data_IF_831370130900
#
_entry.id   IF_831370130900
#
_cell.length_a   1.000
_cell.length_b   1.000
_cell.length_c   1.000
_cell.angle_alpha   90.00
_cell.angle_beta   90.00
_cell.angle_gamma   90.00
#
_symmetry.space_group_name_H-M   'P 1'
#
loop_
_entity.id
_entity.type
_entity.pdbx_description
1 polymer ?
#
# COMPACT_ATOMS: atom_id res chain seq x y z
N UNK A 1 -11.10 -10.41 -11.75
CA UNK A 1 -10.10 -9.91 -11.15
C UNK A 1 -9.45 -10.45 -11.86
N UNK A 2 -8.58 -11.57 -12.69
CA UNK A 2 -7.72 -11.78 -13.39
C UNK A 2 -7.56 -11.23 -14.95
N UNK A 3 -8.62 -10.95 -15.62
CA UNK A 3 -9.13 -10.33 -16.85
C UNK A 3 -8.89 -8.97 -16.89
N UNK A 4 -8.86 -8.88 -15.81
CA UNK A 4 -8.96 -7.25 -15.37
C UNK A 4 -7.24 -6.98 -15.21
N UNK A 5 -6.82 -7.34 -14.48
CA UNK A 5 -4.98 -7.39 -13.88
C UNK A 5 -4.33 -7.86 -15.19
N UNK A 6 -4.92 -9.34 -16.37
CA UNK A 6 -4.17 -9.32 -17.48
C UNK A 6 -3.83 -7.74 -18.36
N UNK A 7 -5.27 -7.39 -18.31
CA UNK A 7 -5.29 -6.28 -19.76
C UNK A 7 -4.58 -4.89 -19.19
N UNK A 8 -4.60 -4.87 -18.00
CA UNK A 8 -4.04 -3.64 -17.18
C UNK A 8 -2.55 -3.93 -17.31
N UNK A 9 -1.90 -4.81 -16.62
CA UNK A 9 -0.60 -5.25 -17.26
C UNK A 9 -0.21 -5.13 -18.67
N UNK A 10 -0.95 -5.68 -19.79
CA UNK A 10 -0.78 -5.57 -21.15
C UNK A 10 -0.49 -4.39 -21.57
N UNK A 11 -1.66 -3.33 -21.35
CA UNK A 11 -1.95 -2.19 -21.50
C UNK A 11 -0.26 -1.12 -21.01
N UNK A 12 -0.09 -1.50 -19.76
CA UNK A 12 0.76 -0.42 -18.78
C UNK A 12 2.51 -1.13 -19.86
N UNK A 13 2.96 -2.14 -19.72
CA UNK A 13 3.76 -3.33 -19.94
C UNK A 13 4.32 -2.66 -21.75
N UNK A 14 3.07 -2.60 -22.47
CA UNK A 14 3.11 -2.09 -23.93
C UNK A 14 3.43 -0.85 -24.29
N UNK A 15 2.88 0.08 -23.29
CA UNK A 15 3.74 1.49 -23.16
C UNK A 15 5.44 1.75 -22.64
N UNK A 16 5.30 1.06 -21.78
CA UNK A 16 6.49 0.86 -21.16
C UNK A 16 7.76 0.97 -21.65
N UNK A 17 8.97 2.09 -21.68
CA UNK A 17 9.98 2.28 -22.45
C UNK A 17 9.56 2.02 -24.07
N UNK A 18 9.09 2.49 -24.92
CA UNK A 18 8.87 2.04 -26.18
C UNK A 18 8.23 0.84 -26.23
N UNK A 19 7.76 -0.23 -25.26
CA UNK A 19 7.44 -1.63 -25.72
C UNK A 19 8.19 -2.35 -25.62
N UNK A 20 9.32 -1.98 -24.45
CA UNK A 20 10.29 -3.02 -24.16
C UNK A 20 10.28 -4.56 -23.71
N UNK A 21 8.81 -4.48 -23.47
CA UNK A 21 8.64 -5.95 -22.78
C UNK A 21 7.94 -6.73 -23.72
N UNK A 22 7.75 -6.14 -25.30
CA UNK A 22 7.65 -6.81 -26.37
C UNK A 22 8.46 -7.33 -27.26
N UNK A 23 10.14 -6.67 -27.19
CA UNK A 23 11.15 -7.20 -27.52
C UNK A 23 11.71 -8.19 -27.90
N UNK A 24 11.50 -9.16 -26.50
CA UNK A 24 11.45 -10.95 -26.73
C UNK A 24 11.11 -11.39 -26.09
N UNK A 25 11.32 -12.65 -25.87
CA UNK A 25 10.59 -13.77 -25.22
C UNK A 25 11.16 -13.76 -23.22
N UNK A 26 12.34 -13.24 -23.49
CA UNK A 26 12.60 -13.07 -21.95
C UNK A 26 10.96 -12.23 -21.32
N UNK A 27 11.56 -10.63 -21.64
CA UNK A 27 10.83 -9.63 -21.61
C UNK A 27 9.24 -9.84 -21.14
N UNK A 28 8.54 -10.96 -22.26
CA UNK A 28 7.18 -11.25 -22.52
C UNK A 28 7.19 -12.07 -21.03
N UNK A 29 7.91 -12.95 -20.92
CA UNK A 29 7.96 -13.96 -19.70
C UNK A 29 8.25 -13.12 -18.32
N UNK A 30 8.97 -11.65 -18.22
CA UNK A 30 8.84 -10.86 -16.85
C UNK A 30 7.85 -10.25 -16.89
N UNK A 31 7.02 -9.56 -18.49
CA UNK A 31 5.38 -9.10 -18.28
C UNK A 31 4.45 -10.35 -17.71
N UNK A 32 4.36 -11.47 -17.62
CA UNK A 32 3.51 -12.81 -17.43
C UNK A 32 3.51 -12.75 -16.03
N UNK A 33 5.12 -12.51 -15.42
CA UNK A 33 5.28 -12.57 -14.18
C UNK A 33 4.51 -11.86 -13.04
N UNK A 34 5.09 -10.72 -13.45
CA UNK A 34 4.30 -9.06 -13.11
C UNK A 34 2.82 -9.33 -13.01
N UNK A 35 2.01 -9.74 -14.24
CA UNK A 35 0.42 -9.91 -14.11
C UNK A 35 0.71 -11.13 -12.80
N UNK A 36 1.21 -12.41 -13.01
CA UNK A 36 0.94 -13.07 -11.68
C UNK A 36 0.81 -12.54 -10.26
N UNK A 37 1.91 -12.02 -10.51
CA UNK A 37 2.00 -11.06 -8.70
C UNK A 37 0.94 -9.79 -8.83
N UNK A 38 0.88 -9.36 -9.62
CA UNK A 38 -0.34 -8.03 -9.35
C UNK A 38 -1.84 -9.12 -9.09
N UNK A 39 -1.77 -9.97 -9.79
CA UNK A 39 -3.37 -11.25 -9.54
C UNK A 39 -3.51 -11.24 -8.28
N UNK A 40 -2.36 -11.73 -7.51
CA UNK A 40 -1.80 -12.56 -6.13
C UNK A 40 -2.03 -10.93 -5.24
N UNK A 41 -1.63 -9.95 -5.54
CA UNK A 41 -1.80 -8.63 -4.66
C UNK A 41 -3.02 -8.33 -4.70
N UNK A 42 -3.90 -8.27 -5.79
CA UNK A 42 -5.09 -7.68 -6.02
C UNK A 42 -6.28 -8.28 -5.18
N UNK A 43 -5.92 -9.88 -5.04
CA UNK A 43 -6.87 -10.86 -4.46
C UNK A 43 -6.64 -10.52 -2.87
N UNK A 44 -5.09 -10.42 -2.33
CA UNK A 44 -4.77 -10.56 -1.20
C UNK A 44 -5.70 -8.55 -0.72
N UNK A 45 -5.64 -7.64 -1.57
CA UNK A 45 -6.24 -6.67 -1.33
C UNK A 45 -7.65 -6.77 -0.99
N UNK A 46 -7.96 -7.45 -1.91
CA UNK A 46 -10.10 -7.67 -1.79
C UNK A 46 -10.20 -8.24 -0.45
N UNK A 47 -9.41 -9.71 -0.13
CA UNK A 47 -10.07 -10.23 1.01
C UNK A 47 -9.86 -9.23 2.20
N UNK A 48 -8.51 -8.34 1.99
CA UNK A 48 -8.58 -7.23 3.17
C UNK A 48 -9.29 -6.33 3.45
N UNK A 49 -9.92 -5.78 2.41
CA UNK A 49 -10.78 -5.00 2.15
C UNK A 49 -12.00 -5.84 3.04
N UNK A 50 -12.71 -6.84 2.56
CA UNK A 50 -13.99 -7.51 2.91
C UNK A 50 -13.70 -8.33 4.52
N UNK A 51 -12.58 -8.68 4.68
CA UNK A 51 -12.26 -8.81 6.27
C UNK A 51 -12.13 -7.32 7.20
N UNK A 52 -11.92 -6.08 6.54
CA UNK A 52 -11.69 -5.17 7.46
C UNK A 52 -13.18 -4.25 7.34
N UNK A 53 -13.59 -3.61 8.17
CA UNK A 53 -14.33 -2.24 8.40
C UNK A 53 -14.02 -1.39 7.36
N UNK A 54 -12.94 -1.10 6.17
CA UNK A 54 -12.64 -0.66 5.62
C UNK A 54 -14.03 0.22 4.71
N UNK A 55 -14.46 1.56 4.63
CA UNK A 55 -15.64 2.22 4.47
C UNK A 55 -15.15 2.88 3.07
N UNK A 56 -13.87 3.18 2.94
CA UNK A 56 -13.27 3.68 1.16
C UNK A 56 -12.09 3.71 1.04
N UNK A 57 -11.45 3.39 0.25
CA UNK A 57 -10.08 3.13 0.03
C UNK A 57 -9.81 4.36 -1.16
N UNK A 58 -8.85 4.96 -1.05
CA UNK A 58 -8.04 6.15 -1.95
C UNK A 58 -6.72 5.91 -2.79
N UNK A 59 -6.68 5.98 -3.75
CA UNK A 59 -5.11 5.24 -4.28
C UNK A 59 -4.65 6.28 -4.89
N UNK A 60 -3.53 6.41 -4.49
CA UNK A 60 -2.52 7.49 -5.27
C UNK A 60 -2.92 8.85 -5.14
N UNK A 61 -2.96 9.16 -3.74
CA UNK A 61 -3.63 10.93 -3.09
C UNK A 61 -2.69 11.72 -2.61
N UNK A 62 -3.17 12.58 -3.85
CA UNK A 62 -1.68 13.67 -3.82
C UNK A 62 -2.23 14.41 -2.44
N UNK A 63 -1.02 15.13 -1.86
CA UNK A 63 -0.88 16.17 -1.29
C UNK A 63 0.53 17.07 -1.18
N UNK A 64 -0.30 18.25 -0.85
CA UNK A 64 0.14 19.59 -1.65
C UNK A 64 -0.37 20.76 -1.57
N UNK A 65 0.02 22.30 -1.81
CA UNK A 65 -0.63 23.23 -2.36
C UNK A 65 -1.51 23.12 -3.63
N UNK A 66 -2.72 23.68 -3.40
CA UNK A 66 -3.83 22.94 -4.04
C UNK A 66 -4.65 22.07 -4.35
N UNK A 67 -4.40 21.28 -3.35
CA UNK A 67 -4.96 19.75 -3.26
C UNK A 67 -6.02 19.23 -1.96
N UNK A 68 -6.58 18.86 -1.87
CA UNK A 68 -7.77 18.51 -1.02
C UNK A 68 -7.12 18.27 0.45
N UNK A 69 -5.57 17.56 0.57
CA UNK A 69 -4.75 17.18 1.36
C UNK A 69 -4.17 18.56 1.32
N UNK A 70 -3.66 19.33 2.52
CA UNK A 70 -2.82 20.34 2.22
C UNK A 70 -1.39 19.86 2.31
N UNK A 71 -0.76 20.82 2.12
CA UNK A 71 1.37 20.50 2.15
C UNK A 71 1.60 20.27 3.67
N UNK A 72 2.64 19.70 4.24
CA UNK A 72 3.22 19.41 5.43
C UNK A 72 3.76 21.10 5.94
N UNK A 73 3.66 21.52 6.64
CA UNK A 73 4.40 23.07 6.92
C UNK A 73 5.57 22.35 8.00
N UNK A 74 6.38 22.78 7.60
CA UNK A 74 7.61 22.54 8.76
C UNK A 74 8.67 23.94 8.94
N UNK A 75 8.50 23.98 10.06
CA UNK A 75 9.33 25.54 10.59
C UNK A 75 10.82 24.80 10.45
N UNK A 76 11.90 25.43 9.95
CA UNK A 76 12.94 25.45 10.29
C UNK A 76 14.20 26.47 10.33
N UNK A 77 15.10 26.94 11.33
CA UNK A 77 15.66 27.81 11.31
C UNK A 77 15.08 29.40 10.51
N UNK A 78 13.41 29.47 11.22
CA UNK A 78 13.04 30.38 10.73
C UNK A 78 12.47 30.40 9.24
N UNK A 79 12.14 29.70 8.83
CA UNK A 79 12.05 29.48 7.42
C UNK A 79 10.78 28.38 6.98
N UNK A 80 9.36 28.78 6.53
CA UNK A 80 8.58 27.69 6.15
C UNK A 80 8.97 26.64 5.44
N UNK A 81 9.07 25.56 5.23
CA UNK A 81 9.72 24.23 4.12
C UNK A 81 8.03 23.85 4.30
N UNK A 82 7.82 23.61 2.95
CA UNK A 82 6.74 23.00 2.63
C UNK A 82 6.45 21.59 1.87
N UNK A 83 6.52 20.33 2.90
CA UNK A 83 6.19 19.14 2.10
C UNK A 83 5.04 18.63 1.27
N UNK A 84 5.13 18.58 0.12
CA UNK A 84 4.56 17.95 -0.78
C UNK A 84 4.74 16.42 -1.25
N UNK A 85 3.56 15.50 -1.51
CA UNK A 85 4.07 14.39 -1.89
C UNK A 85 2.62 14.00 -2.64
N UNK A 86 2.76 12.13 -2.75
CA UNK A 86 1.40 11.10 -3.06
C UNK A 86 1.93 9.94 -1.92
N UNK A 87 0.73 9.37 -1.98
CA UNK A 87 0.27 8.79 -0.80
C UNK A 87 -0.28 7.46 -1.53
N UNK A 88 0.41 6.05 -1.39
CA UNK A 88 -0.08 5.12 -2.01
C UNK A 88 -1.43 4.35 -1.89
N UNK A 89 -1.91 4.36 -0.73
CA UNK A 89 -3.17 4.29 -0.11
C UNK A 89 -3.49 4.73 1.03
N UNK A 90 -4.89 5.19 1.26
CA UNK A 90 -5.71 6.10 2.55
C UNK A 90 -6.72 5.11 2.46
N UNK A 91 -7.01 3.92 3.67
CA UNK A 91 -8.20 3.70 4.09
C UNK A 91 -8.75 4.52 4.54
N UNK A 92 -9.70 4.85 4.73
CA UNK A 92 -10.51 5.60 5.96
C UNK A 92 -11.87 4.33 6.62
N UNK A 93 -11.82 4.26 7.45
CA UNK A 93 -12.45 3.35 8.43
C UNK A 93 -13.27 3.99 9.13
N UNK A 94 -14.06 3.37 10.19
CA UNK A 94 -15.34 3.58 10.91
C UNK A 94 -14.64 4.68 12.15
N UNK A 95 -15.60 6.14 11.95
CA UNK A 95 -15.16 6.73 12.98
C UNK A 95 -13.95 7.79 12.56
N UNK A 96 -14.16 8.21 11.14
CA UNK A 96 -13.12 8.89 10.73
C UNK A 96 -11.81 8.54 11.07
N UNK A 97 -11.18 7.51 11.20
CA UNK A 97 -9.89 6.51 11.17
C UNK A 97 -9.32 6.59 9.99
N UNK A 98 -8.12 6.37 9.95
CA UNK A 98 -7.14 6.86 8.73
C UNK A 98 -5.94 5.45 8.89
N UNK A 99 -5.79 4.31 7.84
CA UNK A 99 -5.01 3.88 7.43
C UNK A 99 -4.11 4.29 6.07
N UNK A 100 -2.75 4.26 6.40
CA UNK A 100 -2.08 4.82 5.59
C UNK A 100 -0.92 3.70 5.37
N UNK A 101 -1.16 3.49 3.86
CA UNK A 101 -0.36 1.80 3.01
C UNK A 101 0.22 2.10 2.04
N UNK A 102 1.49 1.66 2.09
CA UNK A 102 2.64 2.28 1.35
C UNK A 102 3.12 0.78 0.74
N UNK A 103 3.21 0.83 -0.76
CA UNK A 103 3.46 -0.73 -1.30
C UNK A 103 5.37 -0.28 -1.21
N UNK A 104 5.47 -1.91 -0.79
CA UNK A 104 7.35 -1.71 -0.74
C UNK A 104 7.52 -3.42 -2.09
N UNK A 105 8.46 -3.14 -2.69
CA UNK A 105 8.97 -4.32 -3.52
C UNK A 105 10.45 -4.04 -3.12
N UNK A 106 10.87 -3.88 -2.12
CA UNK A 106 12.27 -4.03 -1.19
C UNK A 106 11.66 -5.09 -0.38
N UNK A 107 13.15 -5.29 0.10
CA UNK A 107 13.30 -5.76 2.12
C UNK A 107 12.81 -4.98 3.01
N UNK A 108 11.94 -3.33 2.67
CA UNK A 108 12.13 -2.74 3.28
C UNK A 108 10.85 -3.31 4.52
N UNK A 109 11.44 -3.26 5.65
CA UNK A 109 10.70 -3.46 6.90
C UNK A 109 10.10 -2.09 7.91
N UNK A 110 8.80 -2.03 8.49
CA UNK A 110 8.95 -1.03 9.57
C UNK A 110 9.82 -1.24 10.69
N UNK A 111 10.61 -0.45 10.74
CA UNK A 111 11.08 0.01 12.03
C UNK A 111 11.00 0.64 13.32
N UNK A 112 9.51 0.74 14.25
CA UNK A 112 9.81 1.75 15.25
C UNK A 112 10.81 2.65 15.70
N UNK A 113 11.76 1.82 16.14
CA UNK A 113 13.14 2.02 16.76
C UNK A 113 13.72 3.35 15.58
N UNK A 114 13.69 3.23 14.29
CA UNK A 114 14.33 3.77 13.54
C UNK A 114 13.30 5.19 13.46
N UNK A 115 12.07 5.16 13.29
CA UNK A 115 10.88 5.96 13.55
C UNK A 115 10.88 6.99 14.47
N UNK A 116 11.47 6.40 15.85
CA UNK A 116 11.79 7.57 17.01
C UNK A 116 12.68 8.61 16.87
N UNK A 117 14.10 7.89 15.97
CA UNK A 117 15.08 8.87 15.88
C UNK A 117 15.21 9.49 14.46
N UNK A 118 13.72 9.26 14.15
CA UNK A 118 13.69 10.23 12.75
C UNK A 118 13.87 9.59 11.21
N UNK A 119 14.52 8.30 11.63
CA UNK A 119 14.72 8.11 10.29
C UNK A 119 13.42 7.34 9.31
N UNK A 120 13.34 7.13 8.25
CA UNK A 120 12.12 6.78 7.39
C UNK A 120 10.96 7.27 7.67
N UNK A 121 10.51 8.65 7.94
CA UNK A 121 9.54 9.25 8.72
C UNK A 121 8.23 9.14 7.59
N UNK A 122 8.47 8.57 6.11
CA UNK A 122 7.71 9.08 4.92
C UNK A 122 6.17 8.73 5.64
N UNK A 123 6.11 7.64 6.34
CA UNK A 123 4.61 6.76 6.88
C UNK A 123 4.27 8.24 7.48
N UNK A 124 5.11 8.47 8.92
CA UNK A 124 4.57 9.31 9.69
C UNK A 124 4.20 10.87 8.91
N UNK A 125 4.65 11.48 7.99
CA UNK A 125 4.55 12.30 6.86
C UNK A 125 3.46 12.19 6.53
N UNK A 126 2.90 10.70 5.98
CA UNK A 126 1.71 10.52 5.11
C UNK A 126 0.56 10.56 6.18
N UNK A 127 0.65 10.23 7.39
CA UNK A 127 -0.81 10.07 7.98
C UNK A 127 -0.89 11.68 8.70
N UNK A 128 0.38 12.29 9.16
CA UNK A 128 0.31 13.94 9.64
C UNK A 128 -0.18 14.60 8.39
N UNK A 129 -0.13 14.33 7.34
CA UNK A 129 -1.03 14.95 6.01
C UNK A 129 -2.30 14.77 6.27
N UNK A 130 -2.69 13.20 6.29
CA UNK A 130 -4.21 13.44 6.19
C UNK A 130 -5.12 13.47 7.56
N UNK A 131 -4.40 13.91 8.44
CA UNK A 131 -4.70 14.34 9.78
C UNK A 131 -5.17 15.75 9.59
N UNK A 132 -4.74 16.09 8.98
CA UNK A 132 -4.70 17.58 8.56
C UNK A 132 -5.81 17.54 7.54
N UNK A 133 -6.83 16.71 6.92
CA UNK A 133 -8.38 16.49 6.10
C UNK A 133 -8.96 16.99 7.12
N UNK A 134 -10.11 17.73 7.09
CA UNK A 134 -10.87 17.57 7.56
C UNK A 134 -12.88 17.22 6.62
N UNK A 135 -13.36 16.57 7.10
CA UNK A 135 -14.87 16.00 6.45
C UNK A 135 -15.45 16.23 7.03
N UNK A 136 -16.81 17.11 6.89
CA UNK A 136 -17.78 17.21 7.66
C UNK A 136 -17.79 17.93 8.59
N UNK A 137 -16.39 18.50 9.15
CA UNK A 137 -16.60 19.71 10.21
C UNK A 137 -15.34 19.01 11.30
N UNK A 138 -15.47 17.55 10.94
CA UNK A 138 -14.62 16.44 11.99
C UNK A 138 -13.02 16.35 11.60
N UNK A 139 -12.37 16.10 12.51
CA UNK A 139 -11.04 16.01 12.20
C UNK A 139 -10.41 14.21 12.46
N UNK A 140 -9.38 13.82 11.03
CA UNK A 140 -9.61 12.60 11.05
C UNK A 140 -8.36 11.96 12.12
N UNK A 141 -8.69 10.81 12.49
CA UNK A 141 -8.02 9.98 13.37
C UNK A 141 -7.01 9.04 13.02
N UNK A 142 -6.09 8.85 13.68
CA UNK A 142 -4.87 8.05 13.14
C UNK A 142 -5.45 6.26 13.96
N UNK A 143 -5.20 5.20 12.38
CA UNK A 143 -5.52 4.21 12.73
C UNK A 143 -4.15 3.06 12.58
N UNK A 144 -3.46 3.91 11.68
CA UNK A 144 -2.11 3.06 11.41
C UNK A 144 -1.29 3.14 10.50
N UNK A 145 -0.21 2.38 10.64
CA UNK A 145 0.64 2.89 9.13
C UNK A 145 1.42 1.35 8.66
N UNK A 146 1.57 1.00 7.24
CA UNK A 146 1.81 -0.16 7.04
C UNK A 146 2.80 0.09 5.72
N UNK A 147 4.02 -0.37 6.01
CA UNK A 147 4.34 -1.59 4.34
C UNK A 147 3.66 -2.47 3.90
N UNK A 148 2.96 -2.73 3.11
CA UNK A 148 2.55 -3.96 1.94
C UNK A 148 3.85 -4.23 1.16
N UNK A 149 4.35 -5.04 1.61
CA UNK A 149 5.38 -5.86 0.60
C UNK A 149 4.24 -6.55 -0.76
N UNK A 150 5.51 -6.17 -2.06
CA UNK A 150 4.78 -7.00 -3.29
C UNK A 150 6.13 -7.52 -3.47
N UNK A 151 6.85 -9.10 -3.08
CA UNK A 151 7.17 -9.75 -3.56
C UNK A 151 6.24 -11.23 -4.23
N UNK A 152 7.07 -11.58 -4.76
CA UNK A 152 6.75 -12.91 -5.62
C UNK A 152 6.76 -13.89 -4.39
N UNK A 153 5.73 -14.72 -3.88
CA UNK A 153 5.44 -15.51 -2.67
C UNK A 153 6.01 -17.00 -3.50
N UNK A 154 7.48 -16.88 -2.83
CA UNK A 154 7.76 -18.51 -3.13
C UNK A 154 7.13 -19.69 -2.11
N UNK A 155 6.71 -20.08 -2.78
CA UNK A 155 5.59 -21.61 -1.66
C UNK A 155 6.46 -22.58 -2.34
N UNK A 156 6.64 -23.14 -0.85
CA UNK A 156 7.55 -24.46 -1.27
C UNK A 156 7.06 -25.52 -0.74
N UNK A 157 7.57 -26.30 -2.09
CA UNK A 157 6.38 -27.47 -2.79
C UNK A 157 6.51 -28.76 -2.30
N UNK A 158 6.62 -29.14 -1.19
CA UNK A 158 7.07 -30.55 -0.61
C UNK A 158 5.52 -31.36 -0.28
N UNK A 159 4.56 -31.51 -1.52
CA UNK A 159 3.34 -31.90 -0.90
C UNK A 159 2.87 -32.42 -2.58
N UNK A 160 2.44 -33.37 -2.96
CA UNK A 160 2.21 -33.99 -4.56
C UNK A 160 0.97 -33.53 -5.06
N UNK A 161 0.54 -33.11 -4.08
CA UNK A 161 -1.03 -32.22 -4.27
C UNK A 161 -0.96 -31.17 -3.49
N UNK A 162 -0.94 -30.31 -3.96
CA UNK A 162 -1.88 -28.71 -3.03
C UNK A 162 -3.03 -28.39 -3.13
N UNK A 163 -3.23 -28.57 -1.56
CA UNK A 163 -4.63 -27.93 -1.24
C UNK A 163 -4.89 -26.32 -1.60
N UNK A 164 -5.47 -26.31 -2.48
CA UNK A 164 -6.31 -24.93 -2.78
C UNK A 164 -6.29 -24.01 -1.43
N UNK A 165 -6.93 -24.71 -0.63
CA UNK A 165 -6.57 -23.67 0.57
C UNK A 165 -5.29 -23.68 1.79
N UNK A 166 -4.74 -24.26 1.69
CA UNK A 166 -2.98 -24.33 1.80
C UNK A 166 -2.44 -23.23 1.04
N UNK A 167 -2.44 -23.37 -0.34
CA UNK A 167 -2.01 -22.42 -0.99
C UNK A 167 -2.68 -20.95 -1.33
N UNK A 168 -3.37 -20.79 -0.53
CA UNK A 168 -4.38 -19.12 -0.55
C UNK A 168 -3.73 -18.86 0.72
N UNK A 169 -3.56 -19.32 2.11
CA UNK A 169 -2.95 -19.44 3.42
C UNK A 169 -1.50 -18.93 3.06
N UNK A 170 -0.81 -19.69 2.45
CA UNK A 170 0.52 -19.55 2.02
C UNK A 170 0.87 -18.51 1.57
N UNK A 171 0.00 -18.06 0.57
CA UNK A 171 -0.12 -16.76 0.11
C UNK A 171 -0.44 -15.59 0.67
N UNK A 172 -1.21 -15.71 1.34
CA UNK A 172 -1.81 -14.34 2.30
C UNK A 172 -0.68 -14.44 3.63
N UNK A 173 0.15 -15.70 3.76
CA UNK A 173 1.40 -15.35 4.83
C UNK A 173 2.36 -14.18 4.29
N UNK A 174 2.40 -14.49 2.87
CA UNK A 174 3.93 -13.64 2.14
C UNK A 174 3.22 -12.40 1.85
N UNK A 175 2.15 -12.11 1.84
CA UNK A 175 1.52 -10.31 1.75
C UNK A 175 1.16 -10.19 3.00
N UNK A 176 2.05 -10.55 3.98
CA UNK A 176 1.29 -9.73 5.19
C UNK A 176 1.75 -8.27 5.54
N UNK A 177 0.68 -7.49 5.85
CA UNK A 177 1.35 -5.86 5.96
C UNK A 177 1.97 -6.06 7.23
N UNK A 178 3.45 -4.94 7.18
CA UNK A 178 4.30 -4.48 7.97
C UNK A 178 4.12 -3.24 8.90
N UNK A 179 3.88 -2.99 10.20
CA UNK A 179 3.76 -1.21 10.48
C UNK A 179 2.71 -1.34 12.24
N UNK A 180 2.89 -0.28 12.24
CA UNK A 180 1.89 0.04 13.63
C UNK A 180 0.22 0.17 13.70
N UNK A 181 0.12 -0.17 14.88
CA UNK A 181 -1.62 0.22 15.32
C UNK A 181 -1.43 0.64 15.85
N UNK A 182 -2.69 1.84 15.92
CA UNK A 182 -2.88 2.69 17.15
C UNK A 182 -3.79 1.80 18.32
N UNK A 183 -3.21 1.62 19.82
CA UNK A 183 -3.69 0.71 20.39
C UNK A 183 -4.71 1.09 21.23
N UNK A 184 -6.38 0.90 20.35
CA UNK A 184 -7.40 0.98 20.52
C UNK A 184 -8.47 0.00 19.96
N UNK A 185 -9.24 -0.85 21.01
CA UNK A 185 -10.20 -1.74 20.36
C UNK A 185 -10.99 -1.34 19.11
N UNK A 186 -11.18 -0.11 18.86
CA UNK A 186 -11.88 -0.16 17.52
C UNK A 186 -10.82 -0.69 16.11
N UNK A 187 -9.64 -0.35 16.22
CA UNK A 187 -8.79 -0.36 15.31
C UNK A 187 -8.12 -1.93 15.09
N UNK A 188 -8.10 -2.41 16.45
CA UNK A 188 -7.55 -3.76 15.95
C UNK A 188 -8.70 -4.92 16.17
N UNK A 189 -9.75 -5.12 16.29
CA UNK A 189 -10.63 -5.21 15.53
C UNK A 189 -11.62 -5.22 13.89
N UNK A 190 -10.56 -4.25 13.52
CA UNK A 190 -10.84 -3.65 12.26
C UNK A 190 -9.71 -4.37 11.45
#
# INVERSE_FOLDING_TARGET
CRNFVEQTVARETASYREGLFQLGSEEQYRSRRIADICEKVCWVCVEQVRAGQILSSRFEVPFGRGRAIPPIAVEAEGRQIFIEGKIDRVDILRGERVKIIDYKTGNENFSKSEAEVGYRLQHMLYLNACLGERTGGEARKPAGVFYFHISEPMVDWSAKEPDAEKLAQEVRKNFKMNGVLVDDPQVIEN
#
